data_IF_898352040350
#
_entry.id   IF_898352040350
#
_cell.length_a   1.000
_cell.length_b   1.000
_cell.length_c   1.000
_cell.angle_alpha   90.00
_cell.angle_beta   90.00
_cell.angle_gamma   90.00
#
_symmetry.space_group_name_H-M   'P 1'
#
loop_
_entity.id
_entity.type
_entity.pdbx_description
1 polymer ?
#
# COMPACT_ATOMS: atom_id res chain seq x y z
N UNK A 1 -26.60 -15.51 -1.04
CA UNK A 1 -26.93 -16.50 0.18
C UNK A 1 -28.60 -16.84 0.00
N UNK A 2 -28.52 -18.06 -0.27
CA UNK A 2 -29.77 -19.06 -0.35
C UNK A 2 -31.26 -18.31 0.48
N UNK A 3 -32.04 -18.19 0.11
CA UNK A 3 -33.28 -17.91 0.94
C UNK A 3 -33.81 -18.91 2.01
N UNK A 4 -33.10 -19.93 1.69
CA UNK A 4 -33.38 -21.30 2.89
C UNK A 4 -32.55 -20.92 4.04
N UNK A 5 -31.21 -20.16 3.34
CA UNK A 5 -29.74 -20.42 4.74
C UNK A 5 -30.59 -18.88 5.07
N UNK A 6 -30.95 -17.77 4.96
CA UNK A 6 -31.14 -16.36 5.21
C UNK A 6 -32.49 -16.71 6.19
N UNK A 7 -33.13 -17.49 6.25
CA UNK A 7 -34.28 -18.04 6.84
C UNK A 7 -34.14 -18.11 8.02
N UNK A 8 -32.66 -18.99 8.49
CA UNK A 8 -32.13 -18.90 9.94
C UNK A 8 -31.47 -18.62 10.80
N UNK A 9 -31.34 -17.11 10.30
CA UNK A 9 -30.65 -16.18 10.78
C UNK A 9 -31.39 -14.63 10.98
N UNK A 10 -31.30 -14.18 11.79
CA UNK A 10 -31.82 -12.56 11.90
C UNK A 10 -30.50 -11.59 11.05
N UNK A 11 -31.29 -11.33 10.01
CA UNK A 11 -30.39 -10.21 9.06
C UNK A 11 -30.64 -8.82 9.95
N UNK A 12 -29.05 -8.08 10.17
CA UNK A 12 -28.76 -6.98 10.20
C UNK A 12 -28.42 -6.02 9.16
N UNK A 13 -29.11 -5.57 8.57
CA UNK A 13 -29.07 -4.22 7.52
C UNK A 13 -28.17 -3.19 8.15
N UNK A 14 -26.53 -2.87 7.57
CA UNK A 14 -26.38 -2.05 8.10
C UNK A 14 -26.07 -0.35 6.65
N UNK A 15 -26.15 0.53 6.85
CA UNK A 15 -25.98 1.73 5.84
C UNK A 15 -24.54 2.12 5.65
N UNK A 16 -24.38 2.81 4.65
CA UNK A 16 -23.26 3.05 4.42
C UNK A 16 -23.11 4.27 5.37
N UNK A 17 -21.66 4.58 5.80
CA UNK A 17 -21.20 5.89 7.29
C UNK A 17 -21.63 7.10 6.45
N UNK A 18 -22.51 8.09 6.56
CA UNK A 18 -22.63 9.33 6.23
C UNK A 18 -21.03 9.71 6.21
N UNK A 19 -21.10 10.93 5.67
CA UNK A 19 -19.46 11.73 5.26
C UNK A 19 -19.60 12.94 6.41
N UNK A 20 -20.23 13.11 6.64
CA UNK A 20 -19.57 13.54 8.09
C UNK A 20 -19.39 13.21 9.27
N UNK A 21 -19.88 12.00 9.80
CA UNK A 21 -19.63 10.59 10.62
C UNK A 21 -18.15 10.77 10.35
N UNK A 22 -17.49 10.24 8.93
CA UNK A 22 -16.87 9.43 8.40
C UNK A 22 -15.16 10.82 8.72
N UNK A 23 -15.72 11.77 8.48
CA UNK A 23 -15.21 13.57 8.52
C UNK A 23 -14.54 12.92 10.26
N UNK A 24 -15.27 12.84 11.48
CA UNK A 24 -15.45 13.07 13.00
C UNK A 24 -14.59 11.79 13.16
N UNK A 25 -14.61 10.25 12.70
CA UNK A 25 -14.19 9.55 12.35
C UNK A 25 -12.30 9.75 12.57
N UNK A 26 -12.34 10.17 10.72
CA UNK A 26 -10.72 10.54 10.63
C UNK A 26 -10.06 11.13 11.55
N UNK A 27 -11.00 12.60 12.19
CA UNK A 27 -10.48 13.79 12.95
C UNK A 27 -9.99 12.69 14.29
N UNK A 28 -10.99 11.96 14.83
CA UNK A 28 -10.74 11.42 16.22
C UNK A 28 -9.74 10.21 16.13
N UNK A 29 -9.42 9.68 14.74
CA UNK A 29 -8.56 8.38 14.78
C UNK A 29 -7.45 8.41 14.34
N UNK A 30 -7.06 9.37 13.31
CA UNK A 30 -5.69 9.71 12.89
C UNK A 30 -5.34 11.38 13.27
N UNK A 31 -5.92 12.03 14.14
CA UNK A 31 -5.59 12.95 14.63
C UNK A 31 -5.53 14.43 13.35
N UNK A 32 -5.96 13.93 12.55
CA UNK A 32 -6.26 14.86 10.79
C UNK A 32 -6.84 16.00 10.97
N UNK A 33 -6.30 17.14 10.93
CA UNK A 33 -7.01 18.33 11.06
C UNK A 33 -8.32 18.44 10.03
N UNK A 34 -9.60 18.79 10.74
CA UNK A 34 -10.98 18.96 10.56
C UNK A 34 -11.04 18.83 8.80
N UNK A 35 -10.67 20.24 8.16
CA UNK A 35 -9.99 20.59 7.13
C UNK A 35 -9.51 19.71 6.18
N UNK A 36 -8.62 19.08 6.22
CA UNK A 36 -7.65 17.88 5.99
C UNK A 36 -8.89 16.63 5.45
N UNK A 37 -9.26 15.99 6.63
CA UNK A 37 -10.65 15.10 6.71
C UNK A 37 -11.87 15.42 5.34
N UNK A 38 -11.90 16.72 5.51
CA UNK A 38 -13.35 16.93 4.52
C UNK A 38 -12.41 16.84 2.95
N UNK A 39 -11.63 16.90 2.69
CA UNK A 39 -10.62 17.17 1.67
C UNK A 39 -10.51 15.39 1.25
N UNK A 40 -10.20 14.41 1.79
CA UNK A 40 -9.70 13.06 1.63
C UNK A 40 -11.54 13.11 1.80
N UNK A 41 -12.48 12.85 2.56
CA UNK A 41 -13.66 12.19 2.20
C UNK A 41 -14.57 13.00 0.99
N UNK A 42 -14.31 14.54 0.42
CA UNK A 42 -14.61 14.59 -0.92
C UNK A 42 -13.81 14.04 -1.87
N UNK A 43 -12.58 13.49 -1.97
CA UNK A 43 -11.62 12.73 -2.64
C UNK A 43 -12.62 10.95 -2.71
N UNK A 44 -12.94 10.70 -1.92
CA UNK A 44 -13.36 9.18 -1.73
C UNK A 44 -14.53 9.66 -2.38
N UNK A 45 -15.68 10.08 -2.50
CA UNK A 45 -16.87 10.31 -2.69
C UNK A 45 -16.97 10.72 -4.46
N UNK A 46 -16.10 11.48 -4.91
CA UNK A 46 -15.77 11.91 -5.99
C UNK A 46 -15.51 10.49 -6.85
N UNK A 47 -14.22 10.03 -6.31
CA UNK A 47 -13.48 8.82 -7.07
C UNK A 47 -14.66 7.66 -6.71
N UNK A 48 -15.69 7.79 -6.42
CA UNK A 48 -17.16 6.35 -5.86
C UNK A 48 -17.85 7.07 -7.00
N UNK A 49 -17.78 7.83 -7.08
CA UNK A 49 -19.15 8.64 -8.05
C UNK A 49 -18.61 8.40 -9.61
N UNK A 50 -17.29 8.91 -9.98
CA UNK A 50 -16.92 8.81 -11.27
C UNK A 50 -17.26 6.77 -11.44
N UNK A 51 -16.20 6.34 -11.03
CA UNK A 51 -16.43 4.97 -11.07
C UNK A 51 -18.27 4.34 -11.31
N UNK A 52 -19.36 4.91 -10.20
CA UNK A 52 -20.77 4.32 -10.66
C UNK A 52 -20.90 4.61 -11.81
N UNK A 53 -20.23 5.78 -12.69
CA UNK A 53 -20.40 5.81 -14.15
C UNK A 53 -20.13 5.23 -14.86
N UNK A 54 -19.00 4.32 -14.92
CA UNK A 54 -17.64 4.11 -15.52
C UNK A 54 -17.59 2.26 -15.06
N UNK A 55 -18.11 1.54 -15.70
CA UNK A 55 -18.42 0.28 -15.96
C UNK A 55 -18.56 -0.52 -14.88
N UNK A 56 -19.56 -2.15 -15.10
CA UNK A 56 -20.50 -2.34 -14.04
C UNK A 56 -19.67 -3.58 -13.54
N UNK A 57 -18.18 -4.09 -13.67
CA UNK A 57 -17.47 -5.20 -13.57
C UNK A 57 -16.78 -5.31 -12.64
N UNK A 58 -16.08 -3.92 -12.45
CA UNK A 58 -14.84 -3.73 -11.31
C UNK A 58 -15.22 -3.45 -9.39
N UNK A 59 -16.55 -3.78 -9.29
CA UNK A 59 -17.06 -3.93 -8.24
C UNK A 59 -17.09 -1.89 -7.73
N UNK A 60 -18.04 -1.88 -6.43
CA UNK A 60 -18.52 -0.76 -6.18
C UNK A 60 -17.43 0.35 -5.54
N UNK A 61 -16.27 -0.46 -5.24
CA UNK A 61 -15.53 0.72 -4.49
C UNK A 61 -14.05 0.61 -5.20
N UNK A 62 -14.12 0.67 -6.66
CA UNK A 62 -12.43 0.17 -7.59
C UNK A 62 -11.70 0.98 -7.26
N UNK A 63 -12.11 2.80 -6.96
CA UNK A 63 -10.82 3.75 -6.94
C UNK A 63 -10.46 3.71 -5.71
N UNK A 64 -11.25 3.36 -4.30
CA UNK A 64 -10.85 3.94 -3.13
C UNK A 64 -11.98 3.23 -1.96
N UNK A 65 -11.12 2.49 -1.24
CA UNK A 65 -12.03 1.95 -0.07
C UNK A 65 -12.25 2.67 1.46
N UNK A 66 -12.51 2.44 2.58
CA UNK A 66 -12.54 2.86 3.78
C UNK A 66 -11.39 2.70 3.86
N UNK A 67 -10.86 1.56 3.89
CA UNK A 67 -9.19 0.90 4.18
C UNK A 67 -8.31 1.67 3.69
N UNK A 68 -8.16 2.23 2.39
CA UNK A 68 -7.55 3.17 1.91
C UNK A 68 -7.37 4.43 2.10
N UNK A 69 -8.63 5.08 2.87
CA UNK A 69 -8.89 6.16 3.47
C UNK A 69 -8.06 6.44 4.67
N UNK A 70 -8.69 5.57 5.52
CA UNK A 70 -7.82 5.24 6.87
C UNK A 70 -5.78 5.34 6.54
N UNK A 71 -5.36 4.49 5.65
CA UNK A 71 -4.33 4.06 5.48
C UNK A 71 -3.69 5.57 5.33
N UNK A 72 -3.90 6.14 3.76
CA UNK A 72 -3.96 7.57 3.80
C UNK A 72 -3.49 8.66 4.84
N UNK A 73 -5.09 8.57 6.06
CA UNK A 73 -4.75 9.72 6.76
C UNK A 73 -4.16 8.91 7.81
N UNK A 74 -3.85 8.10 7.73
CA UNK A 74 -2.98 7.31 8.76
C UNK A 74 -1.10 7.69 8.34
N UNK A 75 -0.88 7.80 7.20
CA UNK A 75 0.69 8.39 6.90
C UNK A 75 0.56 9.51 7.23
N UNK A 76 -0.27 10.53 7.46
CA UNK A 76 -0.05 11.88 8.11
C UNK A 76 -0.17 11.76 9.42
N UNK A 77 -0.26 10.85 10.08
CA UNK A 77 -0.56 10.86 11.77
C UNK A 77 0.85 10.40 12.12
N UNK A 78 1.28 9.72 11.12
CA UNK A 78 2.94 8.91 11.42
C UNK A 78 4.01 8.93 11.01
N UNK A 79 3.79 10.18 9.97
CA UNK A 79 4.61 11.36 9.20
C UNK A 79 5.70 12.55 10.34
N UNK A 80 7.11 11.94 10.71
CA UNK A 80 7.60 12.97 11.91
C UNK A 80 7.31 14.38 11.07
N UNK A 81 6.51 14.90 11.73
CA UNK A 81 6.40 16.47 11.70
C UNK A 81 7.78 17.73 12.20
N UNK A 82 8.71 17.12 11.42
CA UNK A 82 9.96 17.82 11.80
C UNK A 82 10.30 18.49 10.87
N UNK A 83 9.66 19.32 10.67
CA UNK A 83 10.20 21.02 9.54
C UNK A 83 8.60 21.26 9.65
N UNK A 84 8.92 22.93 10.37
CA UNK A 84 7.60 23.91 10.57
C UNK A 84 7.21 24.17 8.97
N UNK A 85 8.08 24.14 7.78
CA UNK A 85 7.12 24.62 6.66
C UNK A 85 7.33 24.07 5.65
N UNK A 86 6.70 22.88 5.70
CA UNK A 86 5.94 21.70 5.05
C UNK A 86 5.18 21.83 4.32
N UNK A 87 4.57 21.71 2.88
CA UNK A 87 3.33 21.80 2.32
C UNK A 87 2.48 20.21 2.68
N UNK A 88 1.71 20.23 3.75
CA UNK A 88 0.92 19.33 3.82
C UNK A 88 -0.14 19.49 3.26
N UNK A 89 -0.53 19.96 2.42
CA UNK A 89 -1.30 19.36 1.41
C UNK A 89 -1.20 18.65 0.02
N UNK A 90 0.22 19.21 -0.17
CA UNK A 90 1.04 18.41 -1.15
C UNK A 90 1.57 17.28 -0.92
N UNK A 91 2.03 17.28 0.44
CA UNK A 91 2.40 16.22 0.88
C UNK A 91 0.97 14.96 0.96
N UNK A 92 -0.18 15.42 1.46
CA UNK A 92 -1.32 14.24 1.18
C UNK A 92 -1.38 14.30 -0.20
N UNK A 93 -1.85 14.96 -1.22
CA UNK A 93 -1.92 14.46 -2.60
C UNK A 93 -0.88 13.45 -2.93
N UNK A 94 0.42 13.81 -2.74
CA UNK A 94 1.09 13.19 -2.97
C UNK A 94 0.88 11.37 -2.25
N UNK A 95 1.01 11.36 -1.53
CA UNK A 95 0.28 10.42 -0.31
C UNK A 95 -0.86 9.70 -1.27
N UNK A 96 -1.89 10.36 -1.08
CA UNK A 96 -3.37 9.53 -1.99
C UNK A 96 -2.84 9.60 -3.57
N UNK A 97 -1.95 9.96 -4.04
CA UNK A 97 -1.89 9.58 -5.38
C UNK A 97 -1.03 7.84 -5.69
N UNK A 98 0.31 7.74 -4.61
CA UNK A 98 1.22 6.98 -4.31
C UNK A 98 0.06 5.52 -3.63
N UNK A 99 -1.03 5.61 -2.95
CA UNK A 99 -1.26 4.88 -2.66
C UNK A 99 -2.87 3.95 -3.37
N UNK A 100 -3.65 5.23 -4.26
CA UNK A 100 -4.51 4.62 -5.21
C UNK A 100 -4.21 4.52 -6.62
N UNK A 101 -3.51 5.24 -7.08
CA UNK A 101 -2.32 4.72 -8.51
C UNK A 101 -1.60 3.45 -8.67
N UNK A 102 -1.21 3.02 -7.37
CA UNK A 102 -0.39 2.11 -7.45
C UNK A 102 -1.09 0.64 -7.60
N UNK A 103 -2.61 1.12 -7.66
CA UNK A 103 -3.33 -0.06 -8.03
C UNK A 103 -4.18 -0.18 -9.12
N UNK A 104 -4.30 1.15 -9.86
CA UNK A 104 -5.15 1.22 -10.92
C UNK A 104 -4.12 0.26 -11.90
N UNK A 105 -4.47 -0.34 -12.92
CA UNK A 105 -3.60 -0.76 -14.86
C UNK A 105 -3.63 0.09 -15.43
N UNK A 106 -4.45 1.00 -15.27
CA UNK A 106 -4.85 1.59 -16.76
C UNK A 106 -4.68 3.22 -16.61
N UNK A 107 -3.80 3.66 -17.33
CA UNK A 107 -3.18 5.09 -17.44
C UNK A 107 -4.37 5.89 -17.27
N UNK A 108 -5.60 6.06 -18.18
CA UNK A 108 -7.00 6.91 -17.94
C UNK A 108 -7.01 6.84 -16.36
N UNK A 109 -7.28 5.68 -15.25
CA UNK A 109 -7.58 5.31 -14.45
C UNK A 109 -6.47 6.27 -13.30
N UNK A 110 -5.30 6.46 -13.81
CA UNK A 110 -3.96 6.93 -12.95
C UNK A 110 -4.57 8.45 -13.02
N UNK A 111 -4.83 8.70 -14.71
CA UNK A 111 -4.89 10.18 -14.96
C UNK A 111 -6.56 10.67 -14.25
N UNK A 112 -7.64 9.94 -13.63
CA UNK A 112 -8.78 10.44 -13.34
C UNK A 112 -8.06 10.22 -11.88
N UNK A 113 -7.55 9.58 -11.08
CA UNK A 113 -7.34 9.94 -9.77
C UNK A 113 -6.54 11.32 -9.93
N UNK A 114 -5.41 11.60 -10.07
CA UNK A 114 -4.56 12.78 -10.61
C UNK A 114 -5.27 13.98 -10.34
N UNK A 115 -6.33 14.01 -11.44
CA UNK A 115 -7.78 15.14 -11.55
C UNK A 115 -8.15 15.17 -10.51
N UNK A 116 -9.09 14.28 -9.92
CA UNK A 116 -10.15 14.30 -8.80
C UNK A 116 -9.00 14.87 -7.10
N UNK A 117 -7.55 14.33 -7.30
CA UNK A 117 -6.55 15.18 -6.26
C UNK A 117 -6.41 16.42 -6.50
N UNK A 118 -6.11 16.74 -7.60
CA UNK A 118 -5.72 17.98 -7.87
C UNK A 118 -7.27 19.00 -7.62
N UNK A 119 -8.08 18.90 -7.96
CA UNK A 119 -9.09 19.44 -8.13
C UNK A 119 -9.66 19.41 -6.57
N UNK A 120 -8.90 18.77 -5.12
CA UNK A 120 -9.56 18.99 -4.09
C UNK A 120 -8.63 19.56 -3.37
N UNK A 121 -7.60 18.70 -3.20
CA UNK A 121 -5.89 19.65 -3.07
C UNK A 121 -5.37 21.09 -3.45
N UNK A 122 -6.06 21.40 -4.71
CA UNK A 122 -5.55 22.75 -5.21
C UNK A 122 -3.66 22.65 -5.54
N UNK A 123 -3.48 21.66 -5.65
CA UNK A 123 -1.89 20.69 -5.69
C UNK A 123 -1.74 20.16 -6.43
N UNK A 124 -0.23 20.23 -7.43
CA UNK A 124 -0.78 19.14 -9.01
C UNK A 124 0.72 18.27 -8.44
N UNK A 125 -0.09 17.02 -8.62
CA UNK A 125 0.82 15.97 -8.54
C UNK A 125 1.68 15.15 -9.72
N UNK A 126 3.27 15.43 -9.44
CA UNK A 126 4.08 15.32 -10.67
C UNK A 126 4.45 13.54 -10.64
N UNK A 127 4.06 12.59 -11.31
CA UNK A 127 4.77 11.21 -11.32
C UNK A 127 6.05 11.27 -11.24
N UNK A 128 6.76 12.18 -12.05
CA UNK A 128 8.19 11.81 -12.71
C UNK A 128 9.03 12.54 -11.19
N UNK A 129 8.88 13.55 -10.57
CA UNK A 129 9.33 14.28 -9.38
C UNK A 129 9.04 12.82 -8.33
N UNK A 130 8.00 12.41 -8.27
CA UNK A 130 7.69 11.09 -7.08
C UNK A 130 8.46 10.14 -7.13
N UNK A 131 8.60 9.56 -8.34
CA UNK A 131 9.27 8.49 -8.76
C UNK A 131 10.72 8.68 -9.01
N UNK A 132 10.93 10.20 -8.93
CA UNK A 132 12.60 10.12 -9.20
C UNK A 132 13.85 9.46 -8.86
N UNK A 133 15.23 9.19 -8.96
CA UNK A 133 15.92 8.85 -8.34
C UNK A 133 16.61 9.32 -6.87
N UNK A 134 15.89 10.64 -6.82
CA UNK A 134 16.34 11.42 -5.44
C UNK A 134 15.03 10.84 -4.25
N UNK A 135 13.98 10.31 -4.66
CA UNK A 135 12.66 9.81 -3.81
C UNK A 135 13.47 8.65 -3.65
N UNK A 136 13.95 8.10 -4.23
CA UNK A 136 14.36 6.31 -4.46
C UNK A 136 15.54 6.29 -3.17
N UNK A 137 16.53 6.90 -3.49
CA UNK A 137 17.53 7.24 -2.10
C UNK A 137 17.06 7.60 -1.14
N UNK A 138 15.83 8.72 -1.20
CA UNK A 138 15.60 9.13 0.79
C UNK A 138 14.64 7.84 0.85
N UNK A 139 14.04 6.92 0.28
CA UNK A 139 13.55 5.52 0.79
C UNK A 139 14.84 4.93 1.81
N UNK A 140 15.94 4.78 1.56
CA UNK A 140 16.96 3.92 1.76
C UNK A 140 18.03 5.04 2.69
N UNK A 141 17.71 6.57 2.61
CA UNK A 141 18.72 7.32 3.33
C UNK A 141 18.87 6.96 5.08
N UNK A 142 18.06 6.31 5.68
CA UNK A 142 18.06 6.12 7.15
C UNK A 142 19.46 5.24 7.46
N UNK A 143 20.31 4.59 6.35
CA UNK A 143 21.59 3.81 6.16
C UNK A 143 22.31 3.82 5.18
N UNK A 144 22.15 4.68 4.21
CA UNK A 144 22.67 4.93 2.43
C UNK A 144 22.01 6.70 1.95
N UNK A 145 23.24 6.83 2.54
CA UNK A 145 23.73 8.47 1.30
C UNK A 145 23.64 8.61 -0.35
N UNK A 146 24.33 7.12 -0.51
CA UNK A 146 24.08 7.04 -2.00
C UNK A 146 23.54 6.10 -2.66
N UNK A 147 22.94 6.34 -3.88
CA UNK A 147 22.95 5.05 -4.51
C UNK A 147 23.68 3.55 -5.25
N UNK A 148 25.15 4.37 -4.91
CA UNK A 148 26.64 3.57 -4.51
C UNK A 148 26.80 2.43 -3.35
N UNK A 149 25.86 3.01 -2.59
CA UNK A 149 26.03 2.33 -0.94
C UNK A 149 25.57 0.66 -0.72
N UNK A 150 24.51 0.75 -2.12
CA UNK A 150 23.70 -0.14 -2.47
C UNK A 150 24.76 -1.59 -2.06
N UNK A 151 24.29 -2.73 -0.98
CA UNK A 151 24.77 -3.46 -1.00
C UNK A 151 25.33 -4.26 -2.33
N UNK A 152 27.03 -5.03 -2.35
CA UNK A 152 27.53 -5.13 -3.87
C UNK A 152 26.68 -6.32 -4.54
N UNK A 153 25.84 -7.03 -3.67
CA UNK A 153 25.00 -8.10 -4.36
C UNK A 153 23.73 -7.39 -5.12
N UNK A 154 23.48 -6.05 -4.82
CA UNK A 154 22.41 -5.47 -5.59
C UNK A 154 22.64 -4.26 -6.65
N UNK A 155 24.61 -4.48 -6.70
CA UNK A 155 24.79 -3.09 -7.81
C UNK A 155 24.37 -3.54 -9.13
N UNK A 156 24.07 -4.89 -9.56
CA UNK A 156 23.25 -5.13 -10.75
C UNK A 156 21.84 -4.62 -10.98
N UNK A 157 21.27 -4.01 -10.04
CA UNK A 157 19.97 -3.61 -10.41
C UNK A 157 20.36 -2.32 -10.99
N UNK A 158 19.05 -2.26 -12.01
CA UNK A 158 18.81 -0.89 -12.91
C UNK A 158 17.80 -0.57 -12.52
N UNK A 159 17.88 1.09 -12.14
CA UNK A 159 17.02 1.70 -11.53
C UNK A 159 16.22 2.51 -13.14
N UNK A 160 15.15 1.83 -13.90
CA UNK A 160 14.46 1.87 -14.39
C UNK A 160 13.44 2.49 -14.24
N UNK A 161 12.25 3.39 -14.77
CA UNK A 161 11.21 4.27 -14.50
C UNK A 161 10.10 3.36 -13.62
N UNK A 162 9.76 2.02 -13.93
CA UNK A 162 9.12 1.24 -12.84
C UNK A 162 9.86 0.48 -11.65
N UNK A 163 11.08 0.12 -11.85
CA UNK A 163 12.14 -0.07 -10.57
C UNK A 163 11.71 1.18 -9.77
N UNK A 164 12.02 2.07 -9.68
CA UNK A 164 11.93 3.47 -9.25
C UNK A 164 10.58 3.66 -8.58
N UNK A 165 9.43 4.04 -9.48
CA UNK A 165 8.16 3.35 -8.90
C UNK A 165 7.61 2.41 -7.44
N UNK A 166 8.27 0.92 -8.07
CA UNK A 166 8.32 -0.22 -6.98
C UNK A 166 9.06 0.45 -5.72
N UNK A 167 10.24 0.87 -5.95
CA UNK A 167 11.11 0.91 -4.89
C UNK A 167 10.51 2.19 -3.90
N UNK A 168 10.04 3.33 -4.85
CA UNK A 168 9.21 4.19 -4.14
C UNK A 168 8.01 3.59 -3.28
N UNK A 169 7.16 2.98 -3.92
CA UNK A 169 5.78 2.41 -3.31
C UNK A 169 6.19 1.35 -2.14
N UNK A 170 7.12 0.57 -2.14
CA UNK A 170 7.48 -0.50 -1.36
C UNK A 170 8.10 0.20 0.07
N UNK A 171 9.03 1.05 -0.03
CA UNK A 171 9.72 1.86 0.92
C UNK A 171 8.93 2.80 1.73
N UNK A 172 7.77 3.29 0.86
CA UNK A 172 6.63 4.16 1.57
C UNK A 172 5.93 3.08 2.40
N UNK A 173 5.47 1.93 2.02
CA UNK A 173 5.01 1.01 2.60
C UNK A 173 5.17 0.30 3.94
N UNK A 174 6.81 -0.25 3.93
CA UNK A 174 7.82 -0.56 4.93
C UNK A 174 7.77 0.56 5.56
N UNK A 175 8.04 1.74 5.74
CA UNK A 175 8.15 2.64 6.71
C UNK A 175 6.87 3.33 7.52
N UNK A 176 5.50 2.77 6.93
CA UNK A 176 4.14 3.15 7.51
C UNK A 176 3.10 1.39 8.03
N UNK A 177 4.46 0.63 8.10
CA UNK A 177 4.72 -0.73 8.77
C UNK A 177 3.33 -1.54 7.99
N UNK A 178 2.74 -0.77 6.61
CA UNK A 178 1.97 -1.25 5.38
C UNK A 178 2.63 -2.73 5.20
N UNK A 179 1.12 -4.10 5.22
CA UNK A 179 1.21 -5.22 4.31
C UNK A 179 1.17 -4.94 3.05
N UNK A 180 2.60 -5.37 2.19
CA UNK A 180 2.35 -5.06 0.55
C UNK A 180 1.64 -6.41 -0.11
N UNK A 181 1.25 -6.26 -1.08
CA UNK A 181 1.09 -7.27 -2.18
C UNK A 181 1.41 -6.43 -3.71
N UNK A 182 2.43 -7.29 -4.08
CA UNK A 182 2.81 -7.30 -5.46
C UNK A 182 2.30 -7.92 -6.49
N UNK A 183 2.18 -6.95 -7.43
CA UNK A 183 1.44 -8.22 -8.69
C UNK A 183 1.59 -7.43 -10.15
N UNK A 184 2.44 -8.51 -10.81
CA UNK A 184 2.68 -8.03 -12.28
C UNK A 184 3.79 -9.57 -12.62
N UNK A 185 3.76 -9.21 -13.71
CA UNK A 185 4.70 -10.44 -14.51
C UNK A 185 6.11 -11.03 -13.83
N UNK A 186 6.52 -12.33 -14.28
CA UNK A 186 7.76 -12.75 -13.25
C UNK A 186 9.17 -12.08 -14.45
N UNK A 187 9.86 -11.57 -12.99
CA UNK A 187 10.95 -11.52 -13.61
C UNK A 187 11.48 -9.57 -13.32
N UNK A 188 10.12 -9.13 -12.88
CA UNK A 188 9.67 -7.71 -12.89
C UNK A 188 10.22 -7.06 -11.92
N UNK A 189 11.27 -8.20 -10.88
CA UNK A 189 12.06 -7.04 -9.90
C UNK A 189 11.24 -7.46 -8.75
N UNK A 190 9.91 -8.12 -8.37
CA UNK A 190 9.24 -7.74 -7.40
C UNK A 190 10.20 -8.78 -5.99
N UNK A 191 10.77 -9.93 -6.31
CA UNK A 191 11.54 -10.60 -5.51
C UNK A 191 12.87 -9.64 -4.78
N UNK A 192 13.17 -9.00 -6.07
CA UNK A 192 14.82 -8.66 -5.87
C UNK A 192 14.49 -6.90 -5.00
N UNK A 193 13.79 -6.36 -5.51
CA UNK A 193 13.29 -5.08 -4.13
C UNK A 193 13.03 -5.19 -2.91
N UNK A 194 12.18 -6.63 -2.62
CA UNK A 194 12.00 -7.16 -1.02
C UNK A 194 13.43 -7.95 -0.59
N UNK A 195 14.39 -8.35 -1.36
CA UNK A 195 15.52 -9.11 -0.78
C UNK A 195 16.54 -7.52 -0.56
N UNK A 196 16.32 -6.78 -1.48
CA UNK A 196 17.14 -5.67 -1.47
C UNK A 196 16.70 -4.68 -0.14
N UNK A 197 15.44 -4.22 0.15
CA UNK A 197 15.11 -3.70 1.41
C UNK A 197 15.27 -4.84 2.64
N UNK A 198 15.11 -5.51 2.84
CA UNK A 198 15.63 -6.92 4.35
C UNK A 198 17.64 -6.55 3.97
N UNK A 199 18.17 -6.74 3.03
CA UNK A 199 19.54 -6.37 3.15
C UNK A 199 20.18 -4.95 3.54
N UNK A 200 19.06 -4.07 3.35
CA UNK A 200 19.34 -2.67 3.77
C UNK A 200 18.88 -2.64 5.26
N UNK A 201 17.92 -3.10 5.41
CA UNK A 201 17.41 -3.15 6.86
C UNK A 201 18.17 -4.31 7.94
N UNK A 202 19.48 -4.97 7.28
CA UNK A 202 20.13 -5.90 8.09
C UNK A 202 19.33 -7.08 8.23
N UNK A 203 18.11 -6.82 8.11
CA UNK A 203 17.32 -8.23 8.00
C UNK A 203 17.11 -9.44 7.52
N UNK A 204 17.70 -10.39 8.00
CA UNK A 204 17.42 -12.04 7.32
C UNK A 204 15.88 -11.85 6.73
N UNK A 205 16.04 -12.15 4.77
CA UNK A 205 14.70 -12.26 4.00
C UNK A 205 14.36 -13.73 4.25
N UNK A 206 13.13 -14.17 4.55
CA UNK A 206 12.32 -15.66 4.66
C UNK A 206 11.48 -15.31 3.41
N UNK A 207 12.26 -16.64 2.44
CA UNK A 207 10.94 -16.51 1.24
C UNK A 207 10.23 -17.86 1.43
N UNK A 208 8.56 -18.17 1.15
CA UNK A 208 7.81 -19.51 1.32
C UNK A 208 7.68 -19.42 -0.04
N UNK A 209 7.91 -20.43 -0.97
CA UNK A 209 7.64 -20.69 -2.24
C UNK A 209 5.98 -21.25 -2.02
N UNK A 210 4.94 -20.60 -2.06
CA UNK A 210 3.53 -21.15 -2.27
C UNK A 210 3.16 -21.93 -3.71
N UNK A 211 2.51 -22.79 -3.42
CA UNK A 211 2.02 -23.94 -4.72
C UNK A 211 0.89 -24.61 -3.81
N UNK A 212 -0.12 -25.04 -4.83
CA UNK A 212 -1.36 -25.91 -4.91
C UNK A 212 -1.84 -26.53 -4.18
N UNK A 213 -0.63 -27.82 -3.55
CA UNK A 213 -0.17 -28.85 -2.82
C UNK A 213 0.31 -28.01 -0.98
N UNK A 214 0.08 -27.36 -1.22
CA UNK A 214 0.40 -26.61 0.61
C UNK A 214 -0.41 -26.84 1.37
N UNK A 215 -0.02 -26.76 2.61
CA UNK A 215 -1.02 -27.81 3.71
C UNK A 215 -0.86 -26.43 4.75
N UNK A 216 -1.72 -25.94 5.52
CA UNK A 216 -2.19 -25.39 6.87
C UNK A 216 -0.70 -25.36 7.92
N UNK A 217 -0.13 -26.90 8.05
CA UNK A 217 0.66 -27.51 8.61
C UNK A 217 1.94 -26.91 8.11
N UNK A 218 2.30 -26.85 6.99
CA UNK A 218 3.73 -26.31 6.18
C UNK A 218 3.92 -24.52 7.33
N UNK A 219 2.67 -23.45 7.68
CA UNK A 219 2.53 -22.48 7.70
C UNK A 219 2.72 -22.74 9.50
N UNK A 220 1.79 -23.54 10.33
CA UNK A 220 1.86 -23.68 11.39
C UNK A 220 2.90 -24.73 12.23
N UNK A 221 3.16 -25.54 11.40
CA UNK A 221 3.94 -27.03 12.00
C UNK A 221 2.65 -27.81 12.32
N UNK A 222 3.44 -28.93 11.85
CA UNK A 222 2.44 -30.23 11.96
C UNK A 222 3.52 -31.07 12.86
N UNK A 223 2.29 -32.40 13.62
CA UNK A 223 2.68 -33.05 14.43
C UNK A 223 3.76 -34.12 13.71
N UNK A 224 5.08 -34.06 13.93
CA UNK A 224 5.98 -35.15 13.49
C UNK A 224 6.08 -36.43 14.49
N UNK A 225 5.22 -37.82 14.71
CA UNK A 225 5.15 -38.21 15.52
C UNK A 225 6.93 -38.86 16.10
N UNK A 226 7.69 -39.07 17.07
CA UNK A 226 8.82 -39.37 17.45
C UNK A 226 8.97 -40.67 16.57
N UNK A 227 10.40 -40.24 15.78
CA UNK A 227 10.87 -41.59 15.34
C UNK A 227 11.75 -42.39 16.09
N UNK A 228 11.69 -43.49 16.64
CA UNK A 228 12.85 -44.01 17.55
C UNK A 228 14.16 -43.10 16.82
N UNK A 229 14.85 -43.36 17.44
CA UNK A 229 16.44 -43.62 16.84
C UNK A 229 17.05 -44.69 16.24
N UNK A 230 17.54 -44.38 15.31
CA UNK A 230 17.71 -45.92 14.74
C UNK A 230 19.28 -45.88 15.81
N UNK A 231 19.11 -46.91 16.19
CA UNK A 231 20.56 -47.23 17.69
C UNK A 231 21.73 -46.74 16.29
N UNK A 232 22.55 -45.90 17.20
CA UNK A 232 23.88 -45.65 16.85
C UNK A 232 24.91 -46.78 16.51
N UNK A 233 24.88 -47.42 15.73
CA UNK A 233 25.60 -48.56 14.89
C UNK A 233 26.84 -48.20 15.22
N UNK A 234 27.95 -49.08 16.65
CA UNK A 234 29.37 -49.09 17.05
C UNK A 234 30.16 -48.96 15.73
#
# INVERSE_FOLDING_TARGET
>A
LSRAFRNRFVELHFDELPSGELETILHQRCSLPPSYCSKLVKVMLDLQSLRRGSSVFAGKHGFITLRDLFRWAERYRLEEQTQASQDWLQHLADEGFMLLAARVRKPEEEDTIRTVLQKHFKRAVDPESLFSLKRVSSQFSSRIDSLADVPEEFRHVVWTGAMRRLAVLVGRALRFGESVLLVGDTGCGKTTICQLFAALAGRKFFSVNCHLNMETSDFLGGLRPVRHAQQMDE
#
